data_IF_815068949819
#
_entry.id   IF_815068949819
#
_cell.length_a   1.000
_cell.length_b   1.000
_cell.length_c   1.000
_cell.angle_alpha   90.00
_cell.angle_beta   90.00
_cell.angle_gamma   90.00
#
_symmetry.space_group_name_H-M   'P 1'
#
loop_
_entity.id
_entity.type
_entity.pdbx_description
1 polymer ?
#
# COMPACT_ATOMS: atom_id res chain seq x y z
N UNK A 1 16.91 4.92 15.98
CA UNK A 1 17.61 3.04 16.56
C UNK A 1 16.29 2.79 17.15
N UNK A 2 15.44 1.83 16.60
CA UNK A 2 14.48 0.96 17.37
C UNK A 2 14.63 -0.62 17.27
N UNK A 3 13.60 -1.20 17.62
CA UNK A 3 13.86 -2.73 18.29
C UNK A 3 14.59 -3.02 19.11
N UNK A 4 14.77 -4.89 19.47
CA UNK A 4 15.66 -5.17 20.32
C UNK A 4 17.43 -5.16 20.51
N UNK A 5 17.86 -4.88 19.12
CA UNK A 5 18.67 -4.69 19.13
C UNK A 5 19.82 -3.37 19.03
N UNK A 6 19.07 -2.20 19.15
CA UNK A 6 19.02 -1.04 19.68
C UNK A 6 20.52 -0.98 20.65
N UNK A 7 20.08 -2.03 21.85
CA UNK A 7 21.41 -1.66 22.78
C UNK A 7 22.12 -1.95 22.42
N UNK A 8 22.50 -2.75 21.31
CA UNK A 8 24.00 -3.20 20.89
C UNK A 8 24.48 -2.07 20.09
N UNK A 9 23.74 -1.05 19.46
CA UNK A 9 24.30 -0.10 19.08
C UNK A 9 24.88 1.12 19.89
N UNK A 10 26.11 2.15 19.80
CA UNK A 10 26.37 3.22 20.08
C UNK A 10 25.42 3.80 19.95
N UNK A 11 25.61 5.22 21.06
CA UNK A 11 24.82 6.75 20.64
C UNK A 11 25.45 7.33 19.54
N UNK A 12 26.73 6.96 19.19
CA UNK A 12 27.13 7.46 18.07
C UNK A 12 27.66 6.86 17.01
N UNK A 13 27.88 7.41 16.28
CA UNK A 13 28.45 6.43 15.01
C UNK A 13 29.59 6.92 13.75
N UNK A 14 30.45 6.42 13.54
CA UNK A 14 31.85 7.53 12.51
C UNK A 14 30.41 7.58 11.43
N UNK A 15 31.25 8.62 10.99
CA UNK A 15 30.07 9.52 9.59
C UNK A 15 28.59 10.10 9.84
N UNK A 16 27.73 9.72 10.67
CA UNK A 16 26.44 9.95 10.74
C UNK A 16 26.25 11.04 12.15
N UNK A 17 25.46 12.27 11.49
CA UNK A 17 25.44 13.33 11.66
C UNK A 17 24.65 13.33 13.65
N UNK A 18 23.45 12.09 13.51
CA UNK A 18 23.15 11.97 14.65
C UNK A 18 22.00 11.01 14.82
N UNK A 19 21.95 10.03 15.56
CA UNK A 19 21.55 8.66 15.93
C UNK A 19 19.84 9.80 17.10
N UNK A 20 19.07 9.04 16.93
CA UNK A 20 17.77 9.50 17.62
C UNK A 20 17.16 7.99 17.80
N UNK A 21 17.21 7.88 19.28
CA UNK A 21 16.25 6.92 19.77
C UNK A 21 14.98 7.61 20.61
N UNK A 22 13.69 7.42 19.93
CA UNK A 22 12.58 7.90 20.27
C UNK A 22 12.03 7.27 21.74
N UNK A 23 11.35 8.00 22.31
CA UNK A 23 10.97 7.29 23.86
C UNK A 23 10.21 5.94 23.45
N UNK A 24 9.26 5.14 22.69
CA UNK A 24 9.17 3.86 22.49
C UNK A 24 9.98 3.44 21.32
N UNK A 25 11.22 3.35 21.70
CA UNK A 25 11.80 2.72 20.65
C UNK A 25 11.75 1.41 20.61
N UNK A 26 11.50 0.35 21.96
CA UNK A 26 11.48 -0.81 21.90
C UNK A 26 10.17 -1.73 21.24
N UNK A 27 9.26 -1.03 20.88
CA UNK A 27 8.14 -0.78 20.57
C UNK A 27 7.59 -0.81 19.25
N UNK A 28 8.73 -0.27 18.69
CA UNK A 28 8.01 0.34 17.03
C UNK A 28 7.78 -0.18 16.20
N UNK A 29 7.89 -1.68 15.96
CA UNK A 29 7.22 -2.42 15.19
C UNK A 29 5.07 -2.50 15.54
N UNK A 30 5.12 -2.67 17.31
CA UNK A 30 3.67 -2.39 17.27
C UNK A 30 3.03 -1.72 17.23
N UNK A 31 3.68 0.22 17.29
CA UNK A 31 3.28 1.32 17.23
C UNK A 31 2.67 1.68 15.35
N UNK A 32 3.75 0.60 14.94
CA UNK A 32 3.53 0.61 13.20
C UNK A 32 2.63 0.09 12.97
N UNK A 33 2.11 -1.33 13.40
CA UNK A 33 1.13 -1.83 13.35
C UNK A 33 -0.28 -1.50 13.88
N UNK A 34 -0.34 -0.64 15.29
CA UNK A 34 -1.62 -0.07 15.50
C UNK A 34 -1.62 1.36 14.86
N UNK A 35 -0.88 1.59 14.20
CA UNK A 35 -1.57 2.93 13.35
C UNK A 35 -1.50 2.59 11.39
N UNK A 36 -1.37 1.35 11.28
CA UNK A 36 -1.79 1.14 10.42
C UNK A 36 -2.76 0.99 9.68
N UNK A 37 -3.11 1.94 8.00
CA UNK A 37 -4.25 1.54 7.64
C UNK A 37 -4.44 0.26 6.87
N UNK A 38 -5.85 0.05 6.84
CA UNK A 38 -6.43 -1.31 6.21
C UNK A 38 -6.02 -1.37 4.76
N UNK A 39 -5.76 -1.74 4.16
CA UNK A 39 -5.36 -2.33 2.69
C UNK A 39 -5.92 -3.07 1.80
N UNK A 40 -6.21 -2.62 0.77
CA UNK A 40 -6.83 -3.58 -0.53
C UNK A 40 -6.31 -3.56 -1.65
N UNK A 41 -5.96 -4.34 -2.05
CA UNK A 41 -5.17 -4.58 -3.33
C UNK A 41 -5.67 -5.57 -4.44
N UNK A 42 -5.74 -4.72 -5.84
CA UNK A 42 -6.29 -5.99 -7.08
C UNK A 42 -4.79 -5.30 -8.13
N UNK A 43 -5.10 -6.79 -8.68
CA UNK A 43 -3.79 -6.89 -10.45
C UNK A 43 -4.83 -7.82 -11.44
N UNK A 44 -5.03 -7.02 -12.23
CA UNK A 44 -5.96 -7.44 -13.46
C UNK A 44 -5.35 -7.31 -14.86
N UNK A 45 -5.43 -8.16 -15.79
CA UNK A 45 -5.09 -7.65 -17.17
C UNK A 45 -6.73 -7.72 -17.64
N UNK A 46 -6.81 -6.33 -18.19
CA UNK A 46 -7.60 -6.08 -18.93
C UNK A 46 -7.62 -6.08 -20.36
N UNK A 47 -8.43 -6.32 -21.02
CA UNK A 47 -8.04 -6.09 -22.75
C UNK A 47 -8.78 -4.65 -22.79
N UNK A 48 -8.11 -4.15 -23.36
CA UNK A 48 -8.32 -2.66 -23.85
C UNK A 48 -8.85 -2.11 -25.13
N UNK A 49 -9.42 -3.57 -26.16
CA UNK A 49 -10.13 -3.56 -27.35
C UNK A 49 -11.52 -4.10 -26.66
N UNK A 50 -11.95 -4.64 -25.62
CA UNK A 50 -12.68 -4.95 -24.85
C UNK A 50 -13.97 -4.18 -24.01
N UNK A 51 -12.83 -3.14 -23.19
CA UNK A 51 -13.48 -2.43 -22.42
C UNK A 51 -12.31 -1.45 -22.66
N UNK A 52 -12.03 0.01 -22.69
CA UNK A 52 -11.71 1.62 -22.58
C UNK A 52 -11.25 1.51 -21.20
N UNK A 53 -9.54 2.39 -21.63
CA UNK A 53 -8.82 2.22 -20.70
C UNK A 53 -9.55 2.84 -19.11
N UNK A 54 -10.36 3.96 -19.44
CA UNK A 54 -10.69 4.84 -18.37
C UNK A 54 -11.92 3.80 -17.44
N UNK A 55 -12.83 2.80 -18.24
CA UNK A 55 -13.54 1.83 -17.55
C UNK A 55 -12.78 0.92 -16.73
N UNK A 56 -11.55 0.18 -17.41
CA UNK A 56 -10.68 -0.49 -17.03
C UNK A 56 -10.00 -0.08 -15.88
N UNK A 57 -9.98 1.44 -15.66
CA UNK A 57 -9.32 2.29 -14.66
C UNK A 57 -10.42 2.28 -13.28
N UNK A 58 -11.03 2.40 -14.02
CA UNK A 58 -12.85 3.03 -12.89
C UNK A 58 -12.71 1.68 -12.18
N UNK A 59 -13.21 0.78 -12.95
CA UNK A 59 -13.39 -1.12 -12.53
C UNK A 59 -12.16 -1.67 -11.62
N UNK A 60 -11.19 -0.98 -11.58
CA UNK A 60 -9.83 -1.37 -11.17
C UNK A 60 -9.76 -1.09 -9.78
N UNK A 61 -10.14 0.55 -9.89
CA UNK A 61 -10.28 1.44 -8.61
C UNK A 61 -11.57 0.39 -7.90
N UNK A 62 -12.57 0.66 -8.01
CA UNK A 62 -13.73 -0.04 -7.36
C UNK A 62 -13.26 -1.28 -6.69
N UNK A 63 -12.73 -2.27 -7.22
CA UNK A 63 -13.04 -3.78 -7.16
C UNK A 63 -11.64 -3.14 -5.89
N UNK A 64 -10.45 -2.54 -5.89
CA UNK A 64 -9.54 -2.41 -4.58
C UNK A 64 -10.24 -1.70 -3.46
N UNK A 65 -11.00 -0.57 -3.63
CA UNK A 65 -12.21 0.19 -2.59
C UNK A 65 -12.48 -1.18 -1.73
N UNK A 66 -13.16 -2.11 -2.47
CA UNK A 66 -13.95 -2.98 -2.31
C UNK A 66 -13.13 -4.02 -1.15
N UNK A 67 -12.49 -5.04 -1.79
CA UNK A 67 -10.90 -5.11 -1.00
C UNK A 67 -10.78 -4.97 0.14
N UNK A 68 -10.53 -3.38 -0.11
CA UNK A 68 -10.32 -2.97 1.23
C UNK A 68 -11.27 -2.65 2.47
N UNK A 69 -12.46 -2.46 1.96
CA UNK A 69 -13.55 -2.64 2.83
C UNK A 69 -13.95 -4.14 3.34
N UNK A 70 -13.68 -4.86 2.23
CA UNK A 70 -13.67 -6.62 3.04
C UNK A 70 -12.54 -6.41 3.82
N UNK A 71 -11.51 -6.01 3.81
CA UNK A 71 -10.42 -6.43 5.14
C UNK A 71 -10.49 -5.36 6.24
N UNK A 72 -11.81 -4.42 6.05
CA UNK A 72 -12.07 -3.85 7.19
C UNK A 72 -12.05 -2.66 7.41
N UNK A 73 -11.47 -1.84 6.55
CA UNK A 73 -11.35 -0.73 6.27
C UNK A 73 -12.54 0.42 6.24
N UNK A 74 -13.08 1.29 7.14
CA UNK A 74 -14.52 1.91 6.96
C UNK A 74 -14.54 2.77 5.64
N UNK A 75 -15.58 2.77 4.69
CA UNK A 75 -15.71 2.57 3.53
C UNK A 75 -15.61 4.47 3.52
N UNK A 76 -15.49 5.26 4.27
CA UNK A 76 -15.79 6.85 3.89
C UNK A 76 -14.29 7.22 3.99
N UNK A 77 -13.57 6.73 4.82
CA UNK A 77 -11.86 6.72 4.96
C UNK A 77 -11.05 6.42 3.64
N UNK A 78 -11.80 5.52 2.80
CA UNK A 78 -10.92 4.75 1.57
C UNK A 78 -10.08 6.06 0.78
N UNK A 79 -9.27 6.12 0.30
CA UNK A 79 -8.04 6.50 -0.87
C UNK A 79 -7.38 5.23 -1.60
N UNK A 80 -7.25 5.73 -2.45
CA UNK A 80 -6.58 5.08 -3.65
C UNK A 80 -5.16 5.80 -4.11
N UNK A 81 -3.96 5.00 -3.47
CA UNK A 81 -2.62 5.72 -2.68
C UNK A 81 -1.84 4.59 -4.20
N UNK A 82 -2.52 4.20 -4.41
CA UNK A 82 -1.47 3.78 -6.18
C UNK A 82 -2.46 3.10 -7.00
N UNK A 83 -1.73 3.51 -8.52
CA UNK A 83 -2.46 3.03 -9.33
C UNK A 83 -1.51 2.49 -10.50
N UNK A 84 -0.90 1.79 -10.78
CA UNK A 84 -0.17 0.91 -12.10
C UNK A 84 -1.01 0.38 -13.17
N UNK A 85 -0.46 0.89 -14.12
CA UNK A 85 -0.93 0.74 -15.90
C UNK A 85 -0.14 0.21 -16.40
N UNK A 86 -0.19 -0.81 -16.67
CA UNK A 86 1.53 -1.15 -17.75
C UNK A 86 0.83 -2.64 -18.90
N UNK A 87 1.00 -1.44 -20.33
CA UNK A 87 0.54 -2.50 -21.11
C UNK A 87 1.91 -3.94 -21.55
N UNK A 88 1.08 -4.79 -21.96
CA UNK A 88 1.64 -6.46 -21.81
C UNK A 88 1.41 -6.81 -23.99
N UNK A 89 3.13 -5.71 -24.13
CA UNK A 89 3.28 -6.24 -25.75
C UNK A 89 3.43 -7.39 -26.37
N UNK A 90 2.90 -8.53 -25.29
CA UNK A 90 3.09 -10.06 -26.46
C UNK A 90 1.70 -10.57 -26.50
N UNK A 91 0.76 -9.98 -25.77
CA UNK A 91 -0.73 -10.35 -25.73
C UNK A 91 -1.18 -9.71 -26.72
N UNK A 92 -2.38 -10.19 -27.74
CA UNK A 92 -3.54 -9.58 -28.51
C UNK A 92 -4.34 -8.54 -27.69
N UNK A 93 -5.12 -7.75 -27.84
CA UNK A 93 -6.85 -7.09 -27.76
C UNK A 93 -5.53 -6.04 -26.50
N UNK A 94 -4.93 -5.75 -26.91
CA UNK A 94 -4.06 -4.34 -26.10
C UNK A 94 -4.09 -4.47 -24.71
N UNK A 95 -3.81 -5.61 -24.16
CA UNK A 95 -3.75 -6.21 -23.16
C UNK A 95 -3.08 -5.04 -21.73
N UNK A 96 -3.64 -5.05 -20.93
CA UNK A 96 -3.02 -4.03 -20.26
C UNK A 96 -2.77 -4.58 -18.81
N UNK A 97 -1.99 -4.87 -17.68
CA UNK A 97 -2.18 -5.06 -16.42
C UNK A 97 -1.99 -3.61 -15.50
N UNK A 98 -3.34 -3.95 -14.91
CA UNK A 98 -3.33 -3.00 -13.94
C UNK A 98 -3.49 -3.18 -12.68
N UNK A 99 -2.92 -2.90 -11.74
CA UNK A 99 -2.93 -2.82 -10.12
C UNK A 99 -3.74 -1.85 -9.70
N UNK A 100 -4.33 -1.85 -8.64
CA UNK A 100 -4.62 -0.38 -7.96
C UNK A 100 -4.59 -0.96 -5.99
N UNK A 101 -4.31 -0.51 -5.48
CA UNK A 101 -4.14 -0.07 -4.11
C UNK A 101 -4.77 0.58 -3.50
N UNK A 102 -6.19 0.32 -2.49
CA UNK A 102 -6.96 1.14 -1.46
C UNK A 102 -6.38 1.16 -0.38
N UNK A 103 -6.20 2.35 0.57
CA UNK A 103 -6.33 2.27 1.58
C UNK A 103 -7.28 3.53 2.37
N UNK A 104 -7.51 2.65 3.55
CA UNK A 104 -8.67 3.77 4.45
C UNK A 104 -8.19 3.12 6.14
N UNK A 105 -9.13 3.27 7.17
CA UNK A 105 -8.70 3.73 8.61
C UNK A 105 -9.71 2.45 8.89
N UNK A 106 -9.16 1.41 9.76
CA UNK A 106 -10.17 0.43 10.25
C UNK A 106 -10.91 0.97 11.29
N UNK A 107 -12.08 0.16 10.62
CA UNK A 107 -13.60 0.26 11.16
C UNK A 107 -13.42 -0.34 12.46
N UNK A 108 -13.90 0.64 13.53
CA UNK A 108 -13.66 0.01 15.02
C UNK A 108 -15.20 -0.25 15.29
#
# INVERSE_FOLDING_TARGET
LVGGGSILIPGELKGVRSVRKPENFGVANAIGSAISQVSGQIERIFSLDEMGRAEALAKAKDLARQEAVKAGADPETIQIIDVEDVPLAYLPGNATRVRVKAVGDLKL
#
